data_IF_191417868491
#
_entry.id   IF_191417868491
#
_cell.length_a   1.000
_cell.length_b   1.000
_cell.length_c   1.000
_cell.angle_alpha   90.00
_cell.angle_beta   90.00
_cell.angle_gamma   90.00
#
_symmetry.space_group_name_H-M   'P 1'
#
loop_
_entity.id
_entity.type
_entity.pdbx_description
1 polymer ?
#
# COMPACT_ATOMS: atom_id res chain seq x y z
N UNK A 1 11.95 -2.46 -26.24
CA UNK A 1 11.54 -2.30 -25.58
C UNK A 1 10.86 -2.04 -25.65
N UNK A 2 11.41 -2.25 -25.25
CA UNK A 2 10.42 -2.26 -24.68
C UNK A 2 10.40 -1.81 -24.66
N UNK A 3 11.16 -1.82 -24.40
CA UNK A 3 10.80 -2.03 -23.98
C UNK A 3 10.50 -2.12 -23.42
N UNK A 4 10.95 -1.64 -23.26
CA UNK A 4 10.25 -1.85 -22.44
C UNK A 4 10.36 -1.41 -21.90
N UNK A 5 10.53 -1.70 -21.69
CA UNK A 5 10.38 -1.84 -21.36
C UNK A 5 9.98 -1.47 -20.93
N UNK A 6 10.94 -1.82 -20.78
CA UNK A 6 10.05 -1.61 -20.19
C UNK A 6 10.12 -1.38 -19.64
N UNK A 7 10.31 -1.62 -19.15
CA UNK A 7 10.09 -1.72 -18.76
C UNK A 7 9.98 -1.35 -18.09
N UNK A 8 10.57 -2.06 -17.59
CA UNK A 8 10.71 -1.20 -17.55
C UNK A 8 10.34 -1.54 -16.66
N UNK A 9 10.34 -1.63 -16.28
CA UNK A 9 10.35 -2.03 -15.53
C UNK A 9 10.19 -1.30 -14.92
N UNK A 10 10.47 -1.14 -15.09
CA UNK A 10 10.56 -1.10 -14.28
C UNK A 10 10.42 -0.95 -13.82
N UNK A 11 10.41 -1.07 -13.89
CA UNK A 11 11.26 -0.54 -13.38
C UNK A 11 10.40 -0.73 -13.23
N UNK A 12 10.08 -0.48 -12.84
CA UNK A 12 9.41 -0.68 -12.03
C UNK A 12 9.07 0.01 -11.15
N UNK A 13 9.83 -0.14 -10.29
CA UNK A 13 9.25 -0.24 -8.90
C UNK A 13 8.95 0.95 -8.40
N UNK A 14 8.70 2.36 -8.96
CA UNK A 14 8.58 3.35 -8.66
C UNK A 14 7.18 3.97 -8.95
N UNK A 15 6.49 3.02 -10.05
CA UNK A 15 5.01 2.70 -10.17
C UNK A 15 4.69 1.78 -9.20
N UNK A 16 3.58 2.53 -8.80
CA UNK A 16 2.18 1.62 -7.85
C UNK A 16 0.86 1.44 -8.11
N UNK A 17 0.41 1.53 -9.54
CA UNK A 17 -1.19 1.83 -10.13
C UNK A 17 -1.71 0.49 -9.73
N UNK A 18 -0.85 -0.62 -9.40
CA UNK A 18 -2.33 -1.37 -9.06
C UNK A 18 -2.57 -1.75 -7.31
N UNK A 19 -1.68 -0.88 -6.73
CA UNK A 19 -2.15 -0.83 -5.45
C UNK A 19 -2.11 0.33 -4.94
N UNK A 20 -2.34 1.79 -5.69
CA UNK A 20 -2.72 3.20 -5.08
C UNK A 20 -4.18 3.21 -4.86
N UNK A 21 -4.05 3.84 -3.98
CA UNK A 21 -5.76 4.07 -3.60
C UNK A 21 -5.73 3.90 -1.87
N UNK A 22 -7.17 3.92 -2.26
CA UNK A 22 -7.54 3.79 -0.63
C UNK A 22 -8.56 2.55 -0.07
N UNK A 23 -7.73 1.99 1.03
CA UNK A 23 -7.86 0.49 1.53
C UNK A 23 -8.77 0.38 2.64
N UNK A 24 -9.68 -0.46 3.20
CA UNK A 24 -10.34 -0.20 4.69
C UNK A 24 -10.53 -1.02 4.97
N UNK A 25 -10.78 -1.32 6.03
CA UNK A 25 -11.66 -2.72 6.75
C UNK A 25 -12.69 -2.59 6.69
N UNK A 26 -13.19 -3.93 7.00
CA UNK A 26 -14.60 -4.03 6.51
C UNK A 26 -15.81 -3.22 7.15
N UNK A 27 -15.54 -3.08 8.53
CA UNK A 27 -16.10 -2.21 9.12
C UNK A 27 -15.38 -1.01 9.21
N UNK A 28 -14.44 -0.58 8.60
CA UNK A 28 -14.31 1.32 8.11
C UNK A 28 -13.02 1.98 9.13
N UNK A 29 -12.94 0.88 10.10
CA UNK A 29 -12.29 1.21 11.44
C UNK A 29 -10.85 2.01 11.17
N UNK A 30 -10.39 1.15 10.02
CA UNK A 30 -8.43 1.48 9.29
C UNK A 30 -9.37 1.57 7.96
N UNK A 31 -8.23 3.14 7.46
CA UNK A 31 -8.04 3.45 6.28
C UNK A 31 -7.01 3.68 6.12
N UNK A 32 -6.23 2.89 4.67
CA UNK A 32 -5.42 2.92 4.59
C UNK A 32 -4.84 3.63 3.20
N UNK A 33 -3.99 4.66 3.31
CA UNK A 33 -3.89 4.97 1.38
C UNK A 33 -2.96 4.87 1.14
N UNK A 34 -2.69 4.35 0.16
CA UNK A 34 -1.03 3.71 -0.50
C UNK A 34 -1.14 5.06 -1.91
N UNK A 35 -0.15 5.88 -1.65
CA UNK A 35 -0.39 6.96 -2.86
C UNK A 35 0.78 6.83 -3.66
N UNK A 36 0.67 7.62 -4.99
CA UNK A 36 1.55 7.14 -5.93
C UNK A 36 2.69 7.71 -5.63
N UNK A 37 3.26 8.90 -4.92
CA UNK A 37 4.70 8.71 -4.95
C UNK A 37 5.47 7.84 -3.59
N UNK A 38 4.80 6.86 -3.37
CA UNK A 38 5.43 5.69 -1.93
C UNK A 38 5.07 5.84 -0.97
N UNK A 39 4.63 6.70 -0.44
CA UNK A 39 3.84 7.60 0.52
C UNK A 39 2.58 6.65 1.19
N UNK A 40 2.06 6.13 2.53
CA UNK A 40 1.09 5.79 2.86
C UNK A 40 0.63 6.89 4.13
N UNK A 41 -0.85 6.75 4.30
CA UNK A 41 -1.36 7.53 5.50
C UNK A 41 -2.31 7.06 5.81
N UNK A 42 -2.19 6.14 7.29
CA UNK A 42 -3.33 5.37 7.72
C UNK A 42 -3.94 5.93 9.07
N UNK A 43 -5.21 5.68 8.93
CA UNK A 43 -6.26 6.46 9.62
C UNK A 43 -7.05 5.29 10.51
N UNK A 44 -7.16 5.59 12.00
CA UNK A 44 -7.61 4.58 12.66
C UNK A 44 -8.47 5.24 13.81
N UNK A 45 -9.80 4.55 13.24
CA UNK A 45 -11.25 5.30 13.71
C UNK A 45 -11.07 6.69 13.62
N UNK A 46 -11.17 7.50 14.73
CA UNK A 46 -11.55 8.86 14.27
C UNK A 46 -9.85 9.90 14.33
N UNK A 47 -9.04 8.62 14.27
CA UNK A 47 -7.69 9.39 14.75
C UNK A 47 -6.58 9.18 13.36
N UNK A 48 -6.86 10.54 12.50
CA UNK A 48 -6.27 10.30 11.51
C UNK A 48 -4.57 10.54 11.41
N UNK A 49 -4.11 9.80 10.49
CA UNK A 49 -2.94 10.16 10.18
C UNK A 49 -2.12 9.30 11.47
N UNK A 50 -2.89 8.20 11.62
CA UNK A 50 -2.35 7.20 13.19
C UNK A 50 -0.78 7.16 12.65
N UNK A 51 -0.80 6.23 11.85
CA UNK A 51 0.71 6.03 10.98
C UNK A 51 0.73 6.40 9.48
N UNK A 52 2.28 7.31 9.09
CA UNK A 52 1.97 7.63 8.24
C UNK A 52 3.95 7.17 7.80
N UNK A 53 4.38 7.01 6.71
CA UNK A 53 5.33 6.37 6.02
C UNK A 53 5.68 6.37 4.56
N UNK A 54 6.15 5.09 4.00
CA UNK A 54 6.73 4.88 2.94
C UNK A 54 6.41 3.36 2.85
N UNK A 55 6.06 2.74 1.44
CA UNK A 55 5.54 1.60 1.40
C UNK A 55 6.68 1.38 -0.10
N UNK A 56 6.88 0.13 -0.26
CA UNK A 56 7.75 -0.63 -1.40
C UNK A 56 7.04 -1.90 -1.69
N UNK A 57 6.64 -1.96 -3.32
CA UNK A 57 6.13 -3.15 -3.66
C UNK A 57 6.89 -4.05 -4.50
N UNK A 58 6.92 -5.49 -4.50
CA UNK A 58 7.69 -6.44 -5.26
C UNK A 58 6.37 -7.52 -5.48
N UNK A 59 5.92 -6.88 -7.06
CA UNK A 59 4.97 -8.17 -7.05
C UNK A 59 3.76 -7.73 -6.31
N UNK A 60 2.95 -9.08 -5.59
CA UNK A 60 2.04 -8.14 -4.95
C UNK A 60 2.26 -8.55 -3.63
N UNK A 61 3.58 -8.72 -3.24
CA UNK A 61 3.84 -7.75 -1.58
C UNK A 61 4.11 -6.59 -1.45
N UNK A 62 3.75 -6.14 -0.34
CA UNK A 62 4.34 -4.60 0.16
C UNK A 62 4.83 -4.99 1.13
N UNK A 63 5.70 -4.03 1.84
CA UNK A 63 6.79 -3.78 2.30
C UNK A 63 6.64 -2.28 3.02
N UNK A 64 6.30 -2.11 4.30
CA UNK A 64 6.07 -1.19 4.82
C UNK A 64 7.18 -0.28 6.30
N UNK A 65 7.56 1.06 6.06
CA UNK A 65 8.61 1.59 6.61
C UNK A 65 7.57 2.70 7.58
N UNK A 66 7.27 2.92 8.56
CA UNK A 66 6.76 4.19 9.10
C UNK A 66 8.12 5.14 9.28
N UNK A 67 7.42 6.42 9.83
CA UNK A 67 8.38 7.51 10.39
C UNK A 67 9.05 7.37 11.21
N UNK A 68 8.85 6.34 12.25
CA UNK A 68 9.74 6.04 13.41
C UNK A 68 9.57 5.33 13.33
N UNK A 69 10.24 4.24 12.10
CA UNK A 69 11.60 2.98 11.47
C UNK A 69 10.70 1.94 11.95
N UNK A 70 9.46 1.80 12.74
CA UNK A 70 8.87 0.02 12.66
C UNK A 70 8.51 -0.17 11.02
N UNK A 71 8.65 -1.42 10.64
CA UNK A 71 8.34 -2.43 9.58
C UNK A 71 7.04 -2.59 10.05
N UNK A 72 6.35 -3.15 8.74
CA UNK A 72 5.20 -4.11 8.24
C UNK A 72 5.15 -4.83 7.18
N UNK A 73 4.26 -5.65 6.78
CA UNK A 73 4.09 -6.17 5.72
C UNK A 73 3.06 -6.50 5.01
N UNK A 74 2.60 -6.30 4.09
CA UNK A 74 1.19 -6.83 2.80
C UNK A 74 1.51 -7.59 1.85
N UNK A 75 0.19 -8.06 1.68
CA UNK A 75 0.05 -9.24 0.31
C UNK A 75 -1.30 -8.65 -0.48
N UNK A 76 -1.26 -8.95 -1.89
CA UNK A 76 -2.38 -8.25 -2.15
C UNK A 76 -2.75 -9.79 -2.65
N UNK A 77 -3.87 -10.37 -2.48
CA UNK A 77 -4.00 -11.44 -2.75
C UNK A 77 -5.55 -11.20 -3.05
N UNK A 78 -6.18 -11.54 -4.43
CA UNK A 78 -7.59 -11.74 -5.14
C UNK A 78 -8.08 -10.32 -4.99
N UNK A 79 -7.38 -8.78 -4.91
CA UNK A 79 -7.84 -7.59 -4.86
C UNK A 79 -8.03 -7.31 -3.70
N UNK A 80 -7.67 -7.99 -2.48
CA UNK A 80 -8.17 -7.92 -0.95
C UNK A 80 -6.18 -7.74 -0.62
N UNK A 81 -5.87 -6.61 -0.36
CA UNK A 81 -4.90 -6.36 0.98
C UNK A 81 -4.95 -7.11 2.67
N UNK A 82 -4.24 -8.09 2.48
CA UNK A 82 -3.79 -8.67 3.76
C UNK A 82 -2.55 -8.39 4.73
N UNK A 83 -2.53 -7.07 5.53
CA UNK A 83 -1.89 -6.16 6.24
C UNK A 83 -1.70 -6.76 7.64
N UNK A 84 -0.96 -7.34 7.91
CA UNK A 84 -0.71 -8.33 9.05
C UNK A 84 -1.29 -8.71 9.38
N UNK A 85 -2.28 -8.83 10.45
CA UNK A 85 -3.43 -9.19 10.50
C UNK A 85 -4.79 -9.07 10.46
N UNK A 86 -5.00 -7.87 9.43
CA UNK A 86 -5.80 -7.16 9.12
C UNK A 86 -6.53 -7.16 7.46
N UNK A 87 -7.55 -7.13 7.27
CA UNK A 87 -7.66 -7.64 5.82
C UNK A 87 -8.97 -5.95 5.36
N UNK A 88 -8.36 -5.64 4.35
CA UNK A 88 -8.40 -4.19 3.91
C UNK A 88 -8.53 -4.26 2.11
N UNK A 89 -10.05 -4.13 2.36
CA UNK A 89 -10.71 -3.94 0.83
C UNK A 89 -10.46 -2.12 -0.34
N UNK A 90 -10.23 -2.12 -1.33
CA UNK A 90 -10.00 -1.30 -2.18
C UNK A 90 -11.19 -0.64 -1.92
N UNK A 91 -11.39 0.60 -1.85
CA UNK A 91 -12.90 1.66 -1.97
C UNK A 91 -12.67 1.92 -3.67
N UNK A 92 -14.40 1.91 -3.59
CA UNK A 92 -14.34 2.20 -5.30
C UNK A 92 -14.43 3.54 -5.60
#
# INVERSE_FOLDING_TARGET
VATNTESTAGANGERRPDVVGMWTTADGHIRQELRPDGRYDEARGTRRSAYTGRYTVTGNHIDYVDDTGFTATGDIRDGVLHHEHLVLYREA
#
